data_IF_788567635029
#
_entry.id   IF_788567635029
#
_cell.length_a   1.000
_cell.length_b   1.000
_cell.length_c   1.000
_cell.angle_alpha   90.00
_cell.angle_beta   90.00
_cell.angle_gamma   90.00
#
_symmetry.space_group_name_H-M   'P 1'
#
loop_
_entity.id
_entity.type
_entity.pdbx_description
1 polymer ?
#
# COMPACT_ATOMS: atom_id res chain seq x y z
N UNK A 1 -9.25 11.43 9.95
CA UNK A 1 -7.84 11.73 9.57
C UNK A 1 -6.88 11.52 10.62
N UNK A 2 -5.53 10.45 9.96
CA UNK A 2 -4.99 9.69 11.15
C UNK A 2 -3.60 10.40 11.35
N UNK A 3 -2.74 12.02 10.68
CA UNK A 3 -2.22 13.09 11.18
C UNK A 3 -2.74 14.27 11.37
N UNK A 4 -2.78 14.67 12.32
CA UNK A 4 -3.03 15.95 12.69
C UNK A 4 -2.06 17.21 13.37
N UNK A 5 -1.02 16.89 12.72
CA UNK A 5 0.34 17.42 13.63
C UNK A 5 1.67 17.12 12.86
N UNK A 6 2.26 18.87 12.67
CA UNK A 6 3.79 18.64 12.41
C UNK A 6 4.68 17.69 12.73
N UNK A 7 4.58 17.42 13.91
CA UNK A 7 5.49 16.27 15.28
C UNK A 7 5.10 15.04 14.53
N UNK A 8 4.23 14.19 14.05
CA UNK A 8 4.07 13.29 13.25
C UNK A 8 4.40 13.25 11.92
N UNK A 9 4.57 14.06 11.48
CA UNK A 9 4.63 14.43 9.87
C UNK A 9 6.52 14.41 10.32
N UNK A 10 7.46 14.87 11.26
CA UNK A 10 8.07 14.64 11.07
C UNK A 10 9.17 12.73 11.57
N UNK A 11 8.72 12.42 12.24
CA UNK A 11 8.45 10.88 12.44
C UNK A 11 9.53 10.51 11.47
N UNK A 12 8.51 10.98 10.36
CA UNK A 12 8.77 9.95 8.42
C UNK A 12 9.15 10.65 7.66
N UNK A 13 9.24 12.04 8.05
CA UNK A 13 9.81 13.29 6.82
C UNK A 13 10.72 14.66 7.56
N UNK A 14 11.86 14.63 6.79
CA UNK A 14 12.56 15.37 7.19
C UNK A 14 11.74 16.85 6.81
N UNK A 15 11.17 17.77 7.96
CA UNK A 15 10.70 19.06 7.23
C UNK A 15 11.57 20.24 7.93
N UNK A 16 11.59 21.01 7.22
CA UNK A 16 12.15 22.18 7.84
C UNK A 16 11.91 23.19 8.40
N UNK A 17 12.22 24.55 9.76
CA UNK A 17 11.33 25.48 10.40
C UNK A 17 11.00 26.18 9.21
N UNK A 18 9.18 26.57 9.83
CA UNK A 18 8.57 27.18 9.25
C UNK A 18 7.33 27.00 8.39
N UNK A 19 7.98 24.93 7.92
CA UNK A 19 6.08 24.44 7.60
C UNK A 19 5.08 24.95 7.84
N UNK A 20 4.02 24.88 7.07
CA UNK A 20 2.70 24.85 7.10
C UNK A 20 1.79 23.88 6.96
N UNK A 21 1.44 23.35 8.19
CA UNK A 21 0.26 22.10 8.39
C UNK A 21 -0.96 22.61 7.34
N UNK A 22 -1.26 23.82 7.24
CA UNK A 22 -2.65 23.88 6.75
C UNK A 22 -2.89 23.65 5.01
N UNK A 23 -0.98 23.56 4.31
CA UNK A 23 -1.02 23.29 3.02
C UNK A 23 -0.92 22.00 2.82
N UNK A 24 -0.40 21.09 4.05
CA UNK A 24 -0.39 19.87 3.89
C UNK A 24 -1.33 18.92 4.12
N UNK A 25 -2.47 19.54 4.98
CA UNK A 25 -3.57 18.53 5.24
C UNK A 25 -4.63 18.73 4.07
N UNK A 26 -4.78 19.12 3.23
CA UNK A 26 -6.36 18.79 2.23
C UNK A 26 -5.00 17.66 1.06
N UNK A 27 -3.82 17.64 1.10
CA UNK A 27 -3.20 16.29 0.40
C UNK A 27 -3.26 14.88 1.21
N UNK A 28 -3.33 15.37 2.71
CA UNK A 28 -3.42 14.31 3.76
C UNK A 28 -4.78 13.57 3.68
N UNK A 29 -5.89 14.32 3.53
CA UNK A 29 -7.07 13.84 3.35
C UNK A 29 -7.28 12.97 2.24
N UNK A 30 -6.71 13.52 1.13
CA UNK A 30 -6.92 13.16 -0.55
C UNK A 30 -6.25 11.90 -0.67
N UNK A 31 -4.84 11.56 0.42
CA UNK A 31 -4.19 10.53 0.23
C UNK A 31 -4.82 9.61 1.38
N UNK A 32 -5.65 9.92 2.28
CA UNK A 32 -6.32 8.80 3.18
C UNK A 32 -7.54 8.22 2.45
N UNK A 33 -8.44 9.00 1.89
CA UNK A 33 -9.24 8.50 0.69
C UNK A 33 -9.25 7.88 -0.44
N UNK A 34 -8.09 8.52 -0.87
CA UNK A 34 -7.85 7.58 -2.15
C UNK A 34 -7.00 6.30 -1.99
N UNK A 35 -5.84 5.79 -0.87
CA UNK A 35 -5.33 4.69 -0.88
C UNK A 35 -5.79 4.34 0.45
N UNK A 36 -5.65 4.60 1.41
CA UNK A 36 -6.02 4.16 2.87
C UNK A 36 -6.97 3.38 3.24
N UNK A 37 -8.21 4.02 3.04
CA UNK A 37 -9.52 3.74 3.07
C UNK A 37 -10.06 3.08 1.99
N UNK A 38 -9.72 2.43 1.35
CA UNK A 38 -10.10 1.20 0.12
C UNK A 38 -9.33 0.57 0.70
N UNK A 39 -7.75 0.49 1.12
CA UNK A 39 -6.77 -0.61 1.38
C UNK A 39 -7.19 -1.50 2.62
N UNK A 40 -7.95 -0.36 3.66
CA UNK A 40 -8.04 -1.07 4.94
C UNK A 40 -9.54 -0.89 4.98
N UNK A 41 -10.55 -0.96 4.35
CA UNK A 41 -12.17 -0.58 4.60
C UNK A 41 -12.49 -0.03 5.56
N UNK A 42 -13.56 0.84 5.74
CA UNK A 42 -14.38 1.17 6.61
C UNK A 42 -13.99 1.05 7.97
N UNK A 43 -14.72 -0.05 8.80
CA UNK A 43 -14.86 -0.34 9.62
C UNK A 43 -13.36 -0.83 10.60
N UNK A 44 -12.06 -1.10 9.35
CA UNK A 44 -11.08 -1.58 10.11
C UNK A 44 -10.33 -0.01 10.27
N UNK A 45 -10.74 1.24 9.34
CA UNK A 45 -10.37 2.72 9.77
C UNK A 45 -10.84 2.97 10.15
N UNK A 46 -11.74 2.98 10.66
CA UNK A 46 -13.20 3.43 11.59
C UNK A 46 -12.57 3.44 13.07
N UNK A 47 -12.17 2.11 13.34
CA UNK A 47 -11.47 1.69 14.71
C UNK A 47 -10.19 2.23 14.62
N UNK A 48 -8.75 2.27 13.79
CA UNK A 48 -7.68 3.03 13.78
C UNK A 48 -7.98 4.16 13.85
N UNK A 49 -9.17 5.23 13.76
CA UNK A 49 -9.04 6.18 13.89
C UNK A 49 -9.50 6.55 15.39
N UNK A 50 -10.78 5.69 16.09
CA UNK A 50 -10.82 5.92 17.30
C UNK A 50 -9.71 5.80 17.92
N UNK A 51 -9.00 4.73 17.67
CA UNK A 51 -7.89 4.07 18.64
C UNK A 51 -6.72 6.00 18.21
N UNK A 52 -6.58 6.35 17.46
CA UNK A 52 -5.67 7.34 17.41
C UNK A 52 -6.18 8.46 18.01
N UNK A 53 -7.49 8.41 18.00
CA UNK A 53 -8.26 9.38 19.08
C UNK A 53 -8.38 9.42 20.51
N UNK A 54 -8.11 8.07 20.81
CA UNK A 54 -8.07 7.74 21.93
C UNK A 54 -6.47 8.14 23.01
N UNK A 55 -6.70 8.52 24.51
CA UNK A 55 -5.76 8.58 25.16
C UNK A 55 -4.75 7.28 25.08
N UNK A 56 -3.41 7.38 24.79
CA UNK A 56 -2.44 6.12 24.73
C UNK A 56 -2.56 5.62 26.22
N UNK A 57 -3.04 4.59 26.13
CA UNK A 57 -2.64 3.79 27.83
C UNK A 57 -1.47 3.54 28.04
N UNK A 58 -0.93 4.20 29.62
CA UNK A 58 0.78 4.27 29.84
C UNK A 58 1.05 2.08 30.00
N UNK A 59 0.28 1.29 29.68
CA UNK A 59 0.91 -0.19 29.67
C UNK A 59 -0.43 -0.71 28.49
N UNK A 60 0.24 -0.20 27.29
CA UNK A 60 -0.96 -0.94 26.22
C UNK A 60 -0.75 -2.85 26.16
N UNK A 61 -1.97 -2.99 26.18
CA UNK A 61 -2.58 -4.26 25.99
C UNK A 61 -1.51 -4.93 24.11
N UNK A 62 -1.89 -6.17 24.43
CA UNK A 62 -1.01 -6.65 22.80
C UNK A 62 -1.79 -6.56 21.77
N UNK A 63 -3.20 -6.32 22.01
CA UNK A 63 -4.18 -5.46 20.25
C UNK A 63 -3.80 -4.22 20.22
N UNK A 64 -3.83 -3.14 21.21
CA UNK A 64 -3.29 -1.94 21.31
C UNK A 64 -1.88 -1.72 21.10
N UNK A 65 -1.02 -2.68 21.77
CA UNK A 65 0.46 -2.88 20.68
C UNK A 65 0.56 -2.82 19.04
N UNK A 66 -0.50 -4.15 18.73
CA UNK A 66 -0.41 -3.94 17.69
C UNK A 66 -1.09 -2.84 16.76
N UNK A 67 -2.42 -2.09 17.25
CA UNK A 67 -2.67 -1.14 16.73
C UNK A 67 -1.45 0.01 16.36
N UNK A 68 -0.89 -0.01 17.45
CA UNK A 68 0.39 1.35 17.68
C UNK A 68 1.31 0.64 16.52
N UNK A 69 1.68 -0.36 16.48
CA UNK A 69 2.28 -0.82 15.02
C UNK A 69 2.03 -0.50 13.93
N UNK A 70 0.62 -0.31 13.59
CA UNK A 70 -0.12 -0.33 12.43
C UNK A 70 -0.63 1.16 12.21
N UNK A 71 -0.39 1.81 13.42
CA UNK A 71 -0.97 3.31 13.14
C UNK A 71 0.38 3.55 12.79
N UNK A 72 1.75 3.21 12.93
CA UNK A 72 2.81 4.23 12.60
C UNK A 72 3.56 3.87 11.20
N UNK A 73 3.07 2.44 10.74
CA UNK A 73 2.73 2.07 9.25
C UNK A 73 1.93 3.16 8.23
N UNK A 74 0.95 2.98 8.78
CA UNK A 74 -0.08 3.63 7.86
C UNK A 74 0.20 5.18 7.80
N UNK A 75 0.62 5.63 8.83
CA UNK A 75 1.43 7.18 8.88
C UNK A 75 2.19 7.46 7.63
N UNK A 76 3.55 6.14 8.08
CA UNK A 76 4.54 6.48 7.31
C UNK A 76 3.87 6.48 5.66
N UNK A 77 3.12 5.50 5.15
CA UNK A 77 2.43 5.74 4.05
C UNK A 77 2.09 6.48 3.67
N UNK A 78 0.78 7.20 4.47
CA UNK A 78 -0.17 8.31 4.65
C UNK A 78 0.93 9.91 3.87
N UNK A 79 1.41 9.71 4.99
CA UNK A 79 2.39 11.16 4.77
C UNK A 79 2.75 11.03 3.70
N UNK A 80 4.34 9.89 3.00
CA UNK A 80 4.81 9.86 1.76
C UNK A 80 3.62 10.00 0.55
N UNK A 81 2.35 9.86 0.49
CA UNK A 81 1.89 9.73 -0.47
C UNK A 81 0.82 10.84 -0.40
N UNK A 82 1.05 11.61 0.52
CA UNK A 82 0.16 13.08 1.06
C UNK A 82 1.26 14.31 -0.14
N UNK A 83 2.66 13.79 0.67
CA UNK A 83 3.46 14.42 -0.64
C UNK A 83 3.58 14.19 -1.68
N UNK A 84 3.54 13.45 -2.08
CA UNK A 84 3.68 12.59 -3.53
C UNK A 84 2.41 13.61 -3.91
N UNK A 85 0.78 13.29 -3.97
CA UNK A 85 -0.03 13.86 -4.45
C UNK A 85 -0.34 15.24 -4.23
N UNK A 86 0.40 16.04 -3.31
CA UNK A 86 0.68 17.49 -3.37
C UNK A 86 1.99 17.97 -3.89
N UNK A 87 2.42 17.23 -4.48
CA UNK A 87 3.82 17.48 -4.94
C UNK A 87 4.37 18.72 -5.41
N UNK A 88 3.32 18.90 -6.56
CA UNK A 88 3.24 20.04 -7.81
C UNK A 88 2.55 21.07 -7.46
N UNK A 89 1.53 20.98 -6.20
CA UNK A 89 0.78 22.25 -5.47
C UNK A 89 2.01 22.76 -4.40
N UNK A 90 2.71 22.16 -3.49
CA UNK A 90 3.44 22.50 -2.33
C UNK A 90 4.53 22.75 -2.78
N UNK A 91 5.05 23.40 -4.12
CA UNK A 91 5.81 24.09 -4.22
C UNK A 91 5.41 25.20 -5.03
N UNK A 92 4.38 25.67 -5.27
CA UNK A 92 3.30 26.86 -5.99
C UNK A 92 2.80 27.49 -4.42
N UNK A 93 2.74 29.08 -4.75
CA UNK A 93 2.04 29.73 -3.77
C UNK A 93 0.59 30.05 -5.13
N UNK A 94 -0.18 30.28 -4.21
CA UNK A 94 -1.28 30.22 -4.77
C UNK A 94 -2.37 31.54 -3.98
N UNK A 95 -2.54 32.91 -4.75
CA UNK A 95 -2.88 34.00 -4.41
C UNK A 95 -3.94 34.71 -5.20
N UNK A 96 -4.45 35.47 -4.93
CA UNK A 96 -5.65 36.32 -5.56
C UNK A 96 -4.99 36.29 -7.09
N UNK A 97 -3.95 37.44 -6.85
CA UNK A 97 -3.32 37.54 -8.25
C UNK A 97 -2.71 36.56 -8.91
N UNK A 98 -2.76 35.22 -8.98
CA UNK A 98 -2.47 34.01 -9.32
C UNK A 98 -1.62 33.17 -8.71
N UNK A 99 -0.38 32.69 -9.99
CA UNK A 99 0.50 31.41 -9.56
C UNK A 99 1.64 31.61 -9.30
N UNK A 100 2.62 31.70 -8.26
CA UNK A 100 3.82 32.83 -8.22
C UNK A 100 4.55 30.85 -7.98
N UNK A 101 5.97 30.83 -7.86
CA UNK A 101 6.53 29.96 -7.12
C UNK A 101 7.33 30.20 -5.64
N UNK A 102 7.23 29.65 -4.73
CA UNK A 102 7.88 29.53 -3.55
C UNK A 102 9.47 29.94 -3.96
N UNK A 103 10.04 30.97 -4.25
CA UNK A 103 11.75 31.13 -4.27
C UNK A 103 11.92 32.37 -3.09
N UNK A 104 12.91 32.12 -2.29
CA UNK A 104 13.45 33.37 -1.41
C UNK A 104 15.05 33.61 -1.59
N UNK A 105 15.39 34.83 -1.43
CA UNK A 105 17.35 34.53 -1.22
C UNK A 105 18.18 33.63 -0.79
N UNK A 106 17.26 33.29 0.21
CA UNK A 106 18.24 32.16 1.36
C UNK A 106 17.75 30.57 0.56
N UNK A 107 16.86 30.42 -0.16
CA UNK A 107 16.92 28.80 -0.55
C UNK A 107 16.60 28.86 -2.12
N UNK A 108 17.56 27.99 -2.89
CA UNK A 108 17.50 27.91 -4.48
C UNK A 108 16.73 26.82 -4.55
N UNK A 109 15.86 26.83 -5.45
CA UNK A 109 14.67 25.67 -6.04
C UNK A 109 15.79 24.61 -6.46
N UNK A 110 14.89 23.51 -6.23
CA UNK A 110 16.03 22.19 -6.90
C UNK A 110 15.60 21.93 -8.12
N UNK A 111 16.72 21.42 -8.62
CA UNK A 111 16.60 21.23 -10.14
C UNK A 111 15.80 20.12 -10.59
N UNK A 112 14.58 20.13 -11.56
CA UNK A 112 13.94 19.28 -12.49
C UNK A 112 14.54 17.61 -12.21
N UNK A 113 15.69 17.27 -12.14
CA UNK A 113 15.71 15.65 -11.83
C UNK A 113 15.79 15.49 -10.25
N UNK A 114 16.40 16.67 -9.46
CA UNK A 114 15.77 16.25 -7.95
C UNK A 114 14.55 16.44 -7.47
N UNK A 115 13.22 17.45 -8.34
CA UNK A 115 12.17 17.32 -8.13
C UNK A 115 11.53 16.18 -8.54
N UNK A 116 11.91 15.46 -9.42
CA UNK A 116 11.11 14.27 -9.96
C UNK A 116 11.74 12.92 -9.44
N UNK A 117 13.23 12.96 -8.76
CA UNK A 117 13.71 12.37 -7.96
C UNK A 117 12.84 11.88 -6.49
N UNK A 118 13.02 12.95 -6.11
CA UNK A 118 12.07 13.50 -4.64
C UNK A 118 10.54 12.66 -4.41
N UNK A 119 9.63 13.33 -6.08
CA UNK A 119 8.49 13.06 -6.22
C UNK A 119 8.33 11.58 -6.39
N UNK A 120 9.72 10.93 -7.12
CA UNK A 120 9.42 9.48 -7.32
C UNK A 120 9.28 8.28 -5.78
N UNK A 121 10.47 9.10 -4.97
CA UNK A 121 10.64 8.67 -3.51
C UNK A 121 9.31 8.24 -2.80
N UNK A 122 8.68 9.97 -2.90
CA UNK A 122 7.84 10.07 -1.97
C UNK A 122 6.30 8.92 -2.22
N UNK A 123 6.60 8.89 -3.91
CA UNK A 123 5.73 7.56 -4.82
C UNK A 123 5.85 6.36 -3.88
N UNK A 124 7.10 5.82 -4.09
CA UNK A 124 7.63 4.55 -3.90
C UNK A 124 7.66 4.48 -2.25
N UNK A 125 7.57 5.18 -1.94
CA UNK A 125 7.69 4.77 -0.21
C UNK A 125 6.32 4.99 0.27
N UNK A 126 5.64 4.82 -0.19
CA UNK A 126 4.20 5.13 -0.30
C UNK A 126 3.54 4.44 -0.04
N UNK A 127 3.40 3.97 -1.52
CA UNK A 127 2.80 2.66 -2.32
C UNK A 127 3.31 1.15 -1.59
N UNK A 128 5.44 1.24 -1.22
CA UNK A 128 5.40 -0.01 -0.72
C UNK A 128 5.17 0.30 1.00
N UNK A 129 5.09 0.93 1.43
CA UNK A 129 4.32 1.16 2.75
C UNK A 129 3.30 0.75 2.59
N UNK A 130 2.35 0.89 1.91
CA UNK A 130 0.74 0.03 1.67
C UNK A 130 0.50 -1.38 1.78
N UNK A 131 2.01 -2.34 1.03
CA UNK A 131 2.39 -3.51 1.35
C UNK A 131 2.58 -3.85 2.45
N UNK A 132 3.52 -3.22 2.98
CA UNK A 132 4.26 -3.61 4.52
C UNK A 132 2.37 -3.56 5.69
N UNK A 133 1.54 -2.40 5.58
CA UNK A 133 0.19 -2.18 5.98
C UNK A 133 -0.41 -3.86 5.98
N UNK A 134 -0.70 -4.17 4.97
CA UNK A 134 -0.94 -5.47 4.13
C UNK A 134 0.00 -6.59 5.18
N UNK A 135 0.51 -6.96 4.78
CA UNK A 135 1.93 -7.83 5.27
C UNK A 135 1.36 -8.17 6.95
N UNK A 136 1.79 -6.94 7.81
CA UNK A 136 1.25 -6.45 8.98
C UNK A 136 0.20 -7.25 9.48
N UNK A 137 -0.87 -6.81 8.76
CA UNK A 137 -2.38 -7.19 8.98
C UNK A 137 -2.43 -8.54 9.30
N UNK A 138 -2.12 -9.12 8.30
CA UNK A 138 -2.06 -10.51 7.58
C UNK A 138 -1.48 -11.27 8.73
N UNK A 139 -0.01 -10.60 9.21
CA UNK A 139 0.54 -11.52 9.78
C UNK A 139 0.12 -11.50 12.15
N UNK A 140 -0.66 -10.71 12.07
CA UNK A 140 -1.25 -10.18 13.41
C UNK A 140 -2.96 -10.31 13.23
N UNK A 141 -3.18 -10.99 12.12
CA UNK A 141 -4.70 -10.84 12.12
C UNK A 141 -5.72 -11.35 12.98
N UNK A 142 -5.10 -11.82 14.41
CA UNK A 142 -5.70 -12.68 15.47
C UNK A 142 -6.29 -11.25 16.08
N UNK A 143 -5.85 -9.79 15.80
CA UNK A 143 -5.85 -8.73 16.43
C UNK A 143 -6.75 -7.84 15.78
N UNK A 144 -7.03 -8.21 14.74
CA UNK A 144 -7.56 -7.09 13.22
C UNK A 144 -8.90 -8.07 13.39
N UNK A 145 -9.65 -8.09 13.95
CA UNK A 145 -11.12 -8.65 14.13
C UNK A 145 -12.00 -7.87 13.06
N UNK A 146 -11.86 -6.91 13.11
CA UNK A 146 -12.71 -6.28 12.16
C UNK A 146 -12.12 -5.95 10.64
N UNK A 147 -11.36 -6.05 10.06
CA UNK A 147 -10.20 -6.17 8.98
C UNK A 147 -10.49 -7.98 8.49
N UNK A 148 -10.86 -8.44 9.25
CA UNK A 148 -10.84 -10.10 9.09
C UNK A 148 -12.11 -10.40 8.45
N UNK A 149 -12.96 -9.46 9.31
CA UNK A 149 -14.54 -9.60 8.57
C UNK A 149 -15.29 -9.00 7.45
N UNK A 150 -14.22 -7.90 6.97
CA UNK A 150 -14.41 -7.36 5.61
C UNK A 150 -13.92 -7.67 4.32
N UNK A 151 -14.70 -7.79 3.25
CA UNK A 151 -14.38 -8.13 1.83
C UNK A 151 -12.89 -8.06 1.33
N UNK A 152 -12.20 -7.11 1.98
CA UNK A 152 -10.84 -6.55 1.43
C UNK A 152 -10.05 -7.76 1.70
N UNK A 153 -10.37 -8.46 3.12
CA UNK A 153 -9.48 -9.50 3.39
C UNK A 153 -9.89 -10.85 2.86
N UNK A 154 -10.95 -11.07 2.12
CA UNK A 154 -11.62 -12.18 1.58
C UNK A 154 -10.85 -12.53 -0.06
N UNK A 155 -10.73 -10.65 -0.37
CA UNK A 155 -10.18 -10.58 -1.98
C UNK A 155 -8.48 -10.98 -1.74
N UNK A 156 -8.26 -10.67 -0.38
CA UNK A 156 -6.38 -10.69 -0.20
C UNK A 156 -6.50 -12.36 0.07
N UNK A 157 -7.19 -13.07 0.44
CA UNK A 157 -7.00 -14.26 0.84
C UNK A 157 -7.64 -15.21 -0.60
N UNK A 158 -7.97 -14.82 -1.43
CA UNK A 158 -8.70 -15.92 -2.58
C UNK A 158 -7.73 -15.28 -3.38
N UNK A 159 -6.81 -14.19 -3.49
CA UNK A 159 -5.70 -14.68 -4.61
C UNK A 159 -4.42 -15.12 -4.63
N UNK A 160 -3.86 -15.81 -5.41
CA UNK A 160 -2.46 -16.80 -5.22
C UNK A 160 -1.81 -15.70 -5.38
N UNK A 161 -1.53 -14.66 -5.66
CA UNK A 161 -0.13 -13.35 -5.34
C UNK A 161 -1.11 -12.25 -4.69
N UNK A 162 -1.09 -12.25 -3.12
CA UNK A 162 -1.60 -11.53 -1.83
C UNK A 162 -1.19 -10.02 -2.11
N UNK A 163 0.34 -10.01 -2.00
CA UNK A 163 1.56 -9.26 -1.53
C UNK A 163 2.13 -9.34 -2.57
N UNK A 164 3.46 -8.31 -2.43
CA UNK A 164 4.55 -7.95 -2.99
C UNK A 164 5.50 -9.44 -2.69
N UNK A 165 5.23 -9.34 -1.42
CA UNK A 165 6.23 -10.50 -0.18
C UNK A 165 6.03 -12.14 -0.74
N UNK A 166 4.68 -11.89 -1.18
CA UNK A 166 4.53 -13.86 -1.54
C UNK A 166 5.23 -13.61 -3.14
N UNK A 167 5.41 -12.85 -3.94
CA UNK A 167 5.92 -12.72 -5.30
C UNK A 167 7.20 -12.72 -5.40
N UNK A 168 8.19 -12.14 -4.15
CA UNK A 168 9.54 -11.94 -3.58
C UNK A 168 9.89 -13.53 -2.94
N UNK A 169 9.00 -14.67 -2.49
CA UNK A 169 9.54 -15.69 -2.29
C UNK A 169 9.62 -16.73 -3.61
N UNK A 170 9.50 -16.08 -4.68
CA UNK A 170 9.64 -16.82 -5.78
C UNK A 170 11.02 -15.69 -6.22
N UNK A 171 11.51 -16.57 -7.76
CA UNK A 171 13.04 -15.40 -8.18
C UNK A 171 12.86 -15.16 -9.30
N UNK A 172 11.94 -14.04 -8.59
CA UNK A 172 11.03 -12.87 -9.90
C UNK A 172 11.23 -12.25 -9.25
N UNK A 173 12.16 -10.60 -9.64
CA UNK A 173 13.12 -9.68 -8.93
C UNK A 173 11.49 -8.38 -9.84
N UNK A 174 10.67 -8.24 -8.69
CA UNK A 174 10.09 -6.72 -8.55
C UNK A 174 10.33 -5.79 -7.99
N UNK A 175 11.40 -5.67 -7.54
CA UNK A 175 12.32 -4.64 -6.80
C UNK A 175 11.09 -3.93 -5.61
N UNK A 176 10.63 -5.06 -5.07
CA UNK A 176 9.91 -4.76 -4.04
C UNK A 176 8.61 -3.29 -4.48
N UNK A 177 8.24 -3.36 -5.41
CA UNK A 177 7.37 -2.50 -5.77
C UNK A 177 6.21 -2.70 -6.25
N UNK A 178 5.09 -2.04 -5.24
CA UNK A 178 3.97 -2.33 -5.07
C UNK A 178 3.03 -2.09 -6.47
N UNK A 179 3.31 -0.62 -6.32
CA UNK A 179 3.13 0.14 -8.17
C UNK A 179 2.90 -1.02 -8.76
N UNK A 180 4.18 -1.44 -9.48
CA UNK A 180 4.15 -2.41 -10.73
C UNK A 180 3.37 -3.69 -10.24
N UNK A 181 3.53 -4.17 -8.83
CA UNK A 181 2.52 -5.39 -8.73
C UNK A 181 1.34 -5.03 -8.86
N UNK A 182 0.54 -3.88 -8.70
CA UNK A 182 -0.68 -3.37 -9.02
C UNK A 182 -0.78 -3.01 -10.24
N UNK A 183 0.07 -2.88 -11.01
CA UNK A 183 -0.03 -2.83 -12.71
C UNK A 183 -0.24 -4.09 -13.15
N UNK A 184 -0.31 -4.69 -12.77
CA UNK A 184 0.74 -6.35 -12.75
C UNK A 184 -0.70 -6.89 -12.51
N UNK A 185 -1.79 -6.38 -11.74
CA UNK A 185 -2.74 -7.42 -11.69
C UNK A 185 -4.11 -7.99 -12.35
N UNK A 186 -3.97 -7.01 -13.58
CA UNK A 186 -5.20 -7.05 -14.15
C UNK A 186 -4.86 -8.46 -15.44
N UNK A 187 -3.24 -8.56 -15.65
CA UNK A 187 -2.52 -9.61 -16.63
C UNK A 187 -2.89 -11.15 -15.07
N UNK A 188 -2.29 -10.95 -14.09
CA UNK A 188 -2.50 -11.82 -13.17
C UNK A 188 -3.89 -12.44 -13.17
N UNK A 189 -5.20 -11.69 -12.95
CA UNK A 189 -6.33 -11.82 -13.24
C UNK A 189 -7.03 -13.05 -14.96
N UNK A 190 -6.34 -12.08 -15.91
CA UNK A 190 -6.41 -12.76 -17.06
C UNK A 190 -5.57 -14.06 -16.95
N UNK A 191 -4.43 -14.64 -16.94
CA UNK A 191 -3.96 -15.57 -16.42
C UNK A 191 -4.20 -16.45 -15.63
N UNK A 192 -4.49 -16.24 -14.78
CA UNK A 192 -5.48 -17.22 -13.65
C UNK A 192 -6.66 -17.86 -14.01
N UNK A 193 -7.85 -16.79 -14.87
CA UNK A 193 -8.70 -17.36 -15.49
C UNK A 193 -8.81 -17.84 -17.31
N UNK A 194 -7.56 -17.48 -17.77
CA UNK A 194 -7.20 -18.16 -19.06
C UNK A 194 -6.08 -19.54 -18.76
N UNK A 195 -5.29 -19.23 -18.11
CA UNK A 195 -4.77 -20.54 -18.33
C UNK A 195 -4.73 -21.20 -17.13
N UNK A 196 -4.55 -20.72 -16.03
CA UNK A 196 -4.31 -21.40 -14.33
C UNK A 196 -5.75 -22.27 -14.29
N UNK A 197 -6.77 -21.72 -14.25
CA UNK A 197 -8.57 -22.10 -14.03
C UNK A 197 -8.45 -23.01 -15.18
N UNK A 198 -8.19 -22.93 -16.88
CA UNK A 198 -8.44 -24.18 -17.61
C UNK A 198 -7.57 -25.32 -17.72
N UNK A 199 -6.11 -25.37 -16.84
CA UNK A 199 -5.19 -26.04 -16.40
C UNK A 199 -6.06 -27.25 -15.19
N UNK A 200 -6.25 -26.54 -14.36
CA UNK A 200 -7.22 -27.29 -12.71
C UNK A 200 -8.54 -27.60 -13.38
N UNK A 201 -9.23 -26.87 -14.36
CA UNK A 201 -10.58 -27.49 -14.46
C UNK A 201 -11.17 -26.79 -13.02
N UNK A 202 -12.69 -26.60 -13.37
CA UNK A 202 -13.53 -25.53 -12.23
C UNK A 202 -13.18 -25.98 -10.90
N UNK A 203 -13.47 -27.46 -10.81
CA UNK A 203 -13.73 -28.21 -9.05
C UNK A 203 -12.52 -28.13 -8.46
N UNK A 204 -11.64 -28.18 -9.66
CA UNK A 204 -9.99 -28.79 -8.57
C UNK A 204 -9.86 -26.95 -8.64
N UNK A 205 -10.06 -25.90 -9.23
CA UNK A 205 -9.74 -24.56 -8.71
C UNK A 205 -10.89 -24.02 -7.76
N UNK A 206 -11.76 -24.41 -7.70
CA UNK A 206 -12.58 -23.91 -6.98
C UNK A 206 -12.30 -23.98 -5.31
N UNK A 207 -11.86 -25.73 -5.00
CA UNK A 207 -11.51 -26.19 -3.71
C UNK A 207 -10.28 -25.70 -3.35
N UNK A 208 -9.19 -25.04 -4.31
CA UNK A 208 -7.79 -24.27 -4.20
C UNK A 208 -8.54 -22.82 -3.39
N UNK A 209 -9.50 -22.28 -4.23
CA UNK A 209 -10.09 -20.92 -3.52
C UNK A 209 -10.54 -21.05 -2.22
N UNK A 210 -11.61 -22.14 -2.34
CA UNK A 210 -12.08 -22.10 -0.92
C UNK A 210 -11.20 -22.59 0.44
N UNK A 211 -10.20 -23.32 -0.49
CA UNK A 211 -9.15 -23.67 0.73
C UNK A 211 -8.00 -22.67 1.51
N UNK A 212 -7.73 -22.00 0.75
CA UNK A 212 -7.02 -20.99 0.92
C UNK A 212 -7.46 -19.32 1.84
N UNK A 213 -8.73 -19.47 2.07
CA UNK A 213 -9.88 -18.44 2.34
C UNK A 213 -9.72 -18.92 4.99
N UNK A 214 -9.22 -20.31 4.30
CA UNK A 214 -9.62 -21.24 5.61
C UNK A 214 -8.26 -20.43 7.05
N UNK A 215 -8.48 -20.40 7.50
CA UNK A 215 -7.44 -19.99 9.13
C UNK A 215 -6.22 -21.36 8.91
N UNK A 216 -6.67 -22.59 8.51
CA UNK A 216 -5.85 -23.75 8.05
C UNK A 216 -6.31 -24.32 6.88
N UNK A 217 -6.02 -23.98 5.69
CA UNK A 217 -6.13 -24.89 5.02
C UNK A 217 -5.44 -26.06 4.47
N UNK A 218 -5.88 -26.63 4.48
CA UNK A 218 -5.64 -28.64 3.69
C UNK A 218 -3.90 -28.27 3.40
N UNK A 219 -3.17 -29.59 4.06
CA UNK A 219 -1.69 -29.54 3.66
C UNK A 219 -1.51 -29.38 2.14
N UNK A 220 -2.18 -30.33 1.12
CA UNK A 220 -2.23 -30.55 -0.30
C UNK A 220 -2.56 -29.21 -1.09
N UNK A 221 -3.26 -28.27 -0.08
CA UNK A 221 -2.98 -27.09 -0.91
C UNK A 221 -1.95 -26.12 -0.30
N UNK A 222 -1.69 -26.16 0.61
CA UNK A 222 -0.54 -25.58 0.62
C UNK A 222 0.77 -25.57 0.11
N UNK A 223 0.86 -27.17 -0.76
CA UNK A 223 1.93 -27.71 -1.05
C UNK A 223 1.51 -27.47 -2.76
N UNK A 224 0.61 -27.00 -3.36
CA UNK A 224 0.94 -26.83 -4.67
C UNK A 224 0.60 -25.78 -4.45
N UNK A 225 0.34 -24.62 -3.68
CA UNK A 225 0.55 -23.45 -4.35
C UNK A 225 1.70 -22.30 -4.71
N UNK A 226 2.92 -23.13 -4.70
CA UNK A 226 4.32 -22.56 -5.14
C UNK A 226 4.18 -22.76 -6.60
N UNK A 227 3.75 -24.19 -6.80
CA UNK A 227 3.50 -24.94 -8.70
C UNK A 227 2.61 -24.03 -9.36
N UNK A 228 1.29 -23.37 -8.40
CA UNK A 228 1.03 -22.27 -9.11
C UNK A 228 1.36 -20.73 -9.44
N UNK A 229 1.46 -20.41 -8.47
CA UNK A 229 2.38 -19.24 -8.12
C UNK A 229 2.86 -18.74 -8.95
N UNK A 230 4.79 -19.34 -9.60
CA UNK A 230 5.60 -19.37 -9.96
C UNK A 230 4.71 -19.42 -11.68
N UNK A 231 4.26 -20.53 -12.45
CA UNK A 231 3.83 -20.01 -13.61
C UNK A 231 2.85 -18.63 -13.88
N UNK A 232 2.17 -18.15 -12.99
CA UNK A 232 1.46 -17.60 -12.79
C UNK A 232 1.84 -15.94 -12.97
N UNK A 233 3.29 -15.94 -11.97
CA UNK A 233 3.77 -14.40 -12.25
C UNK A 233 4.65 -14.41 -13.38
N UNK A 234 5.36 -15.62 -13.96
CA UNK A 234 5.96 -15.17 -14.85
C UNK A 234 4.78 -15.05 -16.07
N UNK A 235 4.21 -15.54 -16.48
CA UNK A 235 3.29 -15.48 -17.55
C UNK A 235 2.69 -14.21 -17.53
N UNK A 236 2.12 -13.75 -16.34
CA UNK A 236 1.35 -12.62 -16.33
C UNK A 236 2.41 -11.17 -16.33
N UNK A 237 4.00 -11.22 -16.26
CA UNK A 237 4.70 -10.38 -16.43
C UNK A 237 5.09 -10.46 -18.06
N UNK A 238 5.35 -11.36 -18.62
CA UNK A 238 5.48 -11.89 -19.91
C UNK A 238 4.80 -10.93 -20.34
N UNK A 239 2.85 -11.25 -20.70
CA UNK A 239 2.10 -10.58 -21.21
C UNK A 239 2.03 -9.00 -20.54
N UNK A 240 2.34 -8.41 -19.55
CA UNK A 240 2.52 -6.86 -18.64
C UNK A 240 3.37 -6.66 -19.73
N UNK A 241 4.84 -7.09 -19.92
CA UNK A 241 5.42 -6.12 -20.73
C UNK A 241 5.39 -6.31 -22.46
N UNK A 242 4.45 -7.34 -22.66
CA UNK A 242 4.25 -7.41 -23.92
C UNK A 242 3.25 -6.29 -24.20
N UNK A 243 2.28 -5.80 -23.67
CA UNK A 243 1.34 -4.90 -23.56
C UNK A 243 1.75 -3.72 -23.11
N UNK A 244 2.71 -3.32 -22.53
CA UNK A 244 3.26 -1.87 -22.03
C UNK A 244 4.50 -1.71 -23.16
N UNK A 245 5.20 -2.39 -23.19
CA UNK A 245 6.53 -2.06 -23.71
C UNK A 245 7.23 -1.78 -22.39
N UNK A 246 6.45 -1.99 -21.29
CA UNK A 246 8.00 -1.99 -20.09
C UNK A 246 9.20 -3.27 -19.84
N UNK A 247 9.98 -2.35 -19.18
CA UNK A 247 11.23 -3.21 -18.74
C UNK A 247 10.38 -3.37 -17.06
N UNK A 248 10.53 -4.87 -16.78
CA UNK A 248 10.57 -5.02 -15.09
C UNK A 248 12.06 -5.14 -14.82
N UNK A 249 12.37 -3.48 -14.59
CA UNK A 249 13.98 -3.35 -13.99
C UNK A 249 13.93 -2.12 -13.97
#
# INVERSE_FOLDING_TARGET
MLVKTLSEIKEFVTIGIGNDLNRILPHISSAENAYIKPLLGTDMYDELQEFYDAETPAVPTAVQQAMIKLLAKVQLSLVNLAYYVGFDILSILINDQGFSRVESERSKPLFKYQEENLKANFKNNGFNGLDDVLVFIEANITHFAEFKAQPNWTVLKTSFLPTVKIVQEIPFNLNASRLAFLNMKPMVSYIEDTAIKTLLGSTIYDYIKSEMVKDSPAAKVTAILPYIRKPLVYLASALFMEETGAELG
#
